data_IF_365036893583
#
_entry.id   IF_365036893583
#
_cell.length_a   1.000
_cell.length_b   1.000
_cell.length_c   1.000
_cell.angle_alpha   90.00
_cell.angle_beta   90.00
_cell.angle_gamma   90.00
#
_symmetry.space_group_name_H-M   'P 1'
#
loop_
_entity.id
_entity.type
_entity.pdbx_description
1 polymer ?
#
# COMPACT_ATOMS: atom_id res chain seq x y z
N UNK A 1 -19.79 -38.05 36.38
CA UNK A 1 -18.29 -37.75 35.89
C UNK A 1 -17.79 -36.72 34.68
N UNK A 2 -18.40 -37.07 33.49
CA UNK A 2 -18.10 -36.88 32.66
C UNK A 2 -18.57 -35.02 32.69
N UNK A 3 -19.87 -34.71 32.76
CA UNK A 3 -20.39 -33.07 33.26
C UNK A 3 -18.81 -32.51 34.37
N UNK A 4 -18.57 -33.20 35.47
CA UNK A 4 -17.63 -32.26 36.53
C UNK A 4 -16.26 -31.98 35.18
N UNK A 5 -15.65 -32.80 34.46
CA UNK A 5 -14.65 -32.73 33.87
C UNK A 5 -14.67 -31.41 32.69
N UNK A 6 -16.03 -31.51 32.15
CA UNK A 6 -16.17 -30.41 31.24
C UNK A 6 -16.77 -29.06 31.90
N UNK A 7 -17.05 -28.89 33.15
CA UNK A 7 -17.25 -28.00 34.38
C UNK A 7 -15.59 -27.38 34.04
N UNK A 8 -14.73 -28.62 34.71
CA UNK A 8 -13.18 -27.98 35.24
C UNK A 8 -12.89 -27.06 33.47
N UNK A 9 -12.81 -27.97 32.98
CA UNK A 9 -12.34 -27.19 31.13
C UNK A 9 -13.15 -26.05 31.04
N UNK A 10 -14.31 -25.91 31.27
CA UNK A 10 -15.10 -24.55 31.14
C UNK A 10 -14.42 -23.19 32.09
N UNK A 11 -14.14 -23.91 33.13
CA UNK A 11 -13.68 -22.66 34.38
C UNK A 11 -11.98 -22.58 33.59
N UNK A 12 -11.13 -23.87 33.35
CA UNK A 12 -9.87 -23.10 32.68
C UNK A 12 -9.38 -22.33 31.94
N UNK A 13 -11.01 -22.56 30.68
CA UNK A 13 -10.72 -21.74 29.32
C UNK A 13 -11.27 -19.89 29.99
N UNK A 14 -12.31 -20.27 30.96
CA UNK A 14 -12.97 -18.86 31.55
C UNK A 14 -11.61 -18.05 32.12
N UNK A 15 -11.04 -18.54 33.23
CA UNK A 15 -10.35 -18.09 33.85
C UNK A 15 -8.77 -17.89 33.24
N UNK A 16 -8.40 -18.61 32.32
CA UNK A 16 -7.07 -18.35 31.48
C UNK A 16 -7.16 -17.25 30.83
N UNK A 17 -8.29 -17.18 30.22
CA UNK A 17 -9.03 -15.93 29.23
C UNK A 17 -9.24 -14.14 30.15
N UNK A 18 -9.73 -14.72 30.88
CA UNK A 18 -9.38 -13.21 32.26
C UNK A 18 -8.03 -12.92 32.07
N UNK A 19 -7.22 -14.09 33.05
CA UNK A 19 -6.27 -13.86 33.15
C UNK A 19 -5.07 -12.69 31.75
N UNK A 20 -5.48 -13.86 30.95
CA UNK A 20 -4.69 -13.09 29.78
C UNK A 20 -5.03 -11.71 29.32
N UNK A 21 -6.19 -11.12 29.52
CA UNK A 21 -7.32 -10.02 29.39
C UNK A 21 -6.39 -9.16 30.42
N UNK A 22 -6.20 -9.28 31.50
CA UNK A 22 -5.97 -8.78 32.65
C UNK A 22 -4.33 -8.33 32.53
N UNK A 23 -3.73 -9.57 32.29
CA UNK A 23 -1.99 -9.03 31.85
C UNK A 23 -1.77 -7.66 30.32
N UNK A 24 -3.13 -8.11 29.44
CA UNK A 24 -2.97 -7.17 28.32
C UNK A 24 -3.08 -5.45 29.03
N UNK A 25 -4.18 -5.43 30.47
CA UNK A 25 -4.39 -4.09 30.58
C UNK A 25 -2.72 -3.69 31.55
N UNK A 26 -2.10 -4.27 32.06
CA UNK A 26 -1.89 -4.36 32.83
C UNK A 26 -0.35 -3.82 32.53
N UNK A 27 0.00 -4.13 31.24
CA UNK A 27 1.03 -4.00 30.43
C UNK A 27 1.13 -2.84 29.39
N UNK A 28 -0.57 -2.19 29.12
CA UNK A 28 -0.83 -1.41 28.72
C UNK A 28 -0.52 0.02 29.38
N UNK A 29 -0.73 -0.46 31.03
CA UNK A 29 -0.44 0.77 31.54
C UNK A 29 1.00 0.99 32.27
N UNK A 30 1.76 -0.21 32.08
CA UNK A 30 3.09 0.17 32.83
C UNK A 30 3.89 1.07 31.17
N UNK A 31 3.24 0.60 29.85
CA UNK A 31 3.69 1.65 28.80
C UNK A 31 3.44 2.76 28.76
N UNK A 32 2.08 3.34 29.43
CA UNK A 32 1.87 4.56 29.58
C UNK A 32 2.58 5.18 31.23
N UNK A 33 3.31 4.70 31.94
CA UNK A 33 3.66 5.13 33.14
C UNK A 33 4.75 5.32 32.67
N UNK A 34 5.92 4.55 31.86
CA UNK A 34 7.40 4.79 31.47
C UNK A 34 7.22 5.91 30.42
N UNK A 35 6.75 6.00 29.52
CA UNK A 35 6.64 7.62 28.78
C UNK A 35 6.52 8.74 29.28
N UNK A 36 5.72 8.99 31.08
CA UNK A 36 5.94 9.92 31.86
C UNK A 36 6.74 10.55 32.62
N UNK A 37 8.37 9.91 33.14
CA UNK A 37 9.01 9.80 33.87
C UNK A 37 10.15 9.72 33.00
N UNK A 38 10.75 11.15 32.14
CA UNK A 38 11.57 11.29 31.16
C UNK A 38 11.55 12.86 30.74
N UNK A 39 12.12 13.59 31.44
CA UNK A 39 12.63 15.00 30.94
C UNK A 39 12.05 15.65 29.98
N UNK A 40 11.54 17.11 30.58
CA UNK A 40 11.46 18.20 29.72
C UNK A 40 12.69 18.84 29.09
N UNK A 41 12.61 18.46 27.73
CA UNK A 41 13.07 19.23 26.51
C UNK A 41 11.89 19.77 25.82
N UNK A 42 12.00 20.96 25.66
CA UNK A 42 10.56 21.67 24.28
C UNK A 42 10.95 20.89 23.10
N UNK A 43 10.74 19.71 22.89
CA UNK A 43 10.19 19.26 21.47
C UNK A 43 9.04 19.77 21.05
N UNK A 44 8.27 20.45 20.55
CA UNK A 44 7.37 20.50 19.76
C UNK A 44 6.71 19.01 19.57
N UNK A 45 5.49 18.71 20.00
CA UNK A 45 4.48 17.36 19.78
C UNK A 45 4.20 17.64 18.40
N UNK A 46 4.82 17.69 17.24
CA UNK A 46 4.45 17.93 16.15
C UNK A 46 3.42 16.77 15.94
N UNK A 47 2.29 17.62 15.64
CA UNK A 47 0.93 17.06 15.41
C UNK A 47 0.96 16.40 14.27
N UNK A 48 0.94 14.75 14.46
CA UNK A 48 1.35 14.33 13.00
C UNK A 48 0.15 14.16 11.71
N UNK A 49 -0.57 15.39 12.04
CA UNK A 49 -1.40 15.20 10.70
C UNK A 49 -1.19 16.78 10.51
N UNK A 50 0.35 17.89 9.88
CA UNK A 50 0.47 19.03 9.78
C UNK A 50 1.80 18.26 8.76
N UNK A 51 1.74 19.39 8.14
CA UNK A 51 3.11 19.65 7.06
C UNK A 51 3.41 20.95 7.07
N UNK A 52 5.01 21.63 7.14
CA UNK A 52 5.24 23.05 7.44
C UNK A 52 5.35 22.73 5.40
N UNK A 53 5.34 24.30 5.10
CA UNK A 53 5.33 24.28 3.43
C UNK A 53 5.77 25.76 3.55
N UNK A 54 6.89 26.66 3.06
CA UNK A 54 6.71 27.76 2.74
C UNK A 54 7.12 28.20 4.35
N UNK A 55 6.99 27.97 5.62
CA UNK A 55 6.93 28.51 6.38
C UNK A 55 6.01 28.87 7.58
N UNK A 56 4.38 27.97 6.40
CA UNK A 56 3.39 28.05 7.21
C UNK A 56 3.60 26.20 7.26
N UNK A 57 2.30 26.27 8.64
CA UNK A 57 1.81 24.95 8.83
C UNK A 57 0.54 24.56 8.07
N UNK A 58 0.51 23.55 7.62
CA UNK A 58 -1.16 22.64 6.99
C UNK A 58 -1.29 21.31 7.35
N UNK A 59 -2.60 21.51 7.62
CA UNK A 59 -3.29 20.34 8.41
C UNK A 59 -3.87 19.62 7.20
N UNK A 60 -3.81 18.10 7.17
CA UNK A 60 -3.80 17.14 6.10
C UNK A 60 -5.45 17.11 6.42
N UNK A 61 -6.36 17.15 5.23
CA UNK A 61 -7.81 16.99 5.55
C UNK A 61 -8.14 15.70 5.85
N UNK A 62 -9.44 15.43 7.43
CA UNK A 62 -9.43 14.13 7.84
C UNK A 62 -9.90 14.08 6.92
N UNK A 63 -11.33 14.15 6.07
CA UNK A 63 -12.12 13.81 5.35
C UNK A 63 -11.89 13.25 3.90
N UNK A 64 -10.55 13.33 3.53
CA UNK A 64 -9.94 12.32 2.87
C UNK A 64 -9.30 10.95 3.37
N UNK A 65 -9.63 10.17 2.24
CA UNK A 65 -9.08 8.35 2.62
C UNK A 65 -8.39 7.94 1.35
N UNK A 66 -6.84 7.96 1.58
CA UNK A 66 -6.18 7.77 0.17
C UNK A 66 -5.72 6.35 0.11
N UNK A 67 -5.46 6.00 -1.13
CA UNK A 67 -5.91 4.55 -1.08
C UNK A 67 -4.48 4.44 -2.36
N UNK A 68 -3.78 3.28 -2.28
CA UNK A 68 -2.28 3.60 -3.27
C UNK A 68 -2.68 2.03 -4.08
N UNK A 69 -2.77 2.38 -5.66
CA UNK A 69 -2.92 1.46 -6.63
C UNK A 69 -1.85 1.12 -7.41
N UNK A 70 -1.38 0.16 -7.58
CA UNK A 70 -0.01 -0.07 -8.35
C UNK A 70 -0.59 -1.67 -9.29
N UNK A 71 0.11 -0.94 -10.31
CA UNK A 71 0.20 -2.49 -11.41
C UNK A 71 1.64 -2.89 -11.47
N UNK A 72 2.03 -3.92 -11.71
CA UNK A 72 3.33 -4.75 -11.49
C UNK A 72 3.75 -5.24 -12.70
N UNK A 73 4.87 -5.06 -12.88
CA UNK A 73 5.02 -5.95 -14.50
C UNK A 73 5.60 -7.29 -13.94
N UNK A 74 4.49 -8.30 -13.55
CA UNK A 74 5.00 -9.56 -13.53
C UNK A 74 3.97 -10.01 -14.45
N UNK A 75 3.70 -11.06 -14.14
CA UNK A 75 2.58 -12.34 -14.91
C UNK A 75 2.17 -13.33 -14.38
N UNK A 76 3.84 -13.66 -13.44
CA UNK A 76 3.93 -15.12 -12.61
C UNK A 76 2.59 -14.97 -10.90
N UNK A 77 2.16 -15.76 -11.06
CA UNK A 77 1.96 -15.73 -9.62
C UNK A 77 2.64 -15.30 -8.12
N UNK A 78 2.24 -14.97 -7.31
CA UNK A 78 3.18 -14.39 -6.35
C UNK A 78 3.48 -15.72 -5.22
N UNK A 79 3.22 -17.00 -5.78
CA UNK A 79 4.15 -17.99 -4.73
C UNK A 79 5.40 -18.41 -5.41
N UNK A 80 5.87 -18.04 -6.68
CA UNK A 80 6.92 -18.45 -7.32
C UNK A 80 8.22 -17.13 -7.31
N UNK A 81 8.08 -16.20 -6.52
CA UNK A 81 9.20 -15.35 -6.06
C UNK A 81 10.04 -16.12 -4.81
N UNK A 82 10.91 -16.00 -5.61
CA UNK A 82 12.48 -16.62 -4.65
C UNK A 82 13.90 -15.31 -4.82
N UNK A 83 13.87 -14.52 -5.26
CA UNK A 83 14.54 -13.39 -4.96
C UNK A 83 13.68 -12.01 -5.57
N UNK A 84 14.77 -10.85 -5.30
CA UNK A 84 13.81 -9.22 -5.30
C UNK A 84 13.61 -9.31 -6.87
N UNK A 85 14.62 -9.67 -7.81
CA UNK A 85 13.97 -9.38 -9.16
C UNK A 85 12.82 -10.32 -9.74
N UNK A 86 12.24 -11.37 -9.02
CA UNK A 86 11.32 -11.97 -9.16
C UNK A 86 10.11 -10.85 -8.66
N UNK A 87 10.44 -10.17 -7.76
CA UNK A 87 8.78 -9.85 -7.54
C UNK A 87 8.35 -8.44 -8.05
N UNK A 88 9.39 -8.18 -9.32
CA UNK A 88 8.93 -7.35 -10.47
C UNK A 88 8.97 -5.42 -9.72
N UNK A 89 8.33 -4.60 -10.66
CA UNK A 89 8.24 -2.97 -10.73
C UNK A 89 7.00 -2.63 -10.38
N UNK A 90 6.53 -1.55 -10.00
CA UNK A 90 5.53 -0.52 -10.11
C UNK A 90 5.50 0.30 -10.59
N UNK A 91 5.25 -0.34 -12.56
CA UNK A 91 5.04 0.90 -13.56
C UNK A 91 3.90 1.51 -13.14
N UNK A 92 3.02 1.15 -12.68
CA UNK A 92 2.00 2.25 -12.67
C UNK A 92 1.42 2.57 -11.05
N UNK A 93 1.49 3.71 -11.06
CA UNK A 93 1.36 4.10 -9.97
C UNK A 93 0.10 5.11 -9.64
N UNK A 94 -0.94 5.03 -8.89
CA UNK A 94 -2.07 6.31 -8.53
C UNK A 94 -2.46 6.14 -7.11
N UNK A 95 -2.35 7.20 -6.75
CA UNK A 95 -3.02 7.78 -5.31
C UNK A 95 -4.11 8.06 -5.79
N UNK A 96 -4.90 7.55 -5.38
CA UNK A 96 -6.95 7.75 -5.35
C UNK A 96 -7.44 8.29 -3.93
N UNK A 97 -7.63 9.58 -4.10
CA UNK A 97 -8.08 10.35 -2.65
C UNK A 97 -9.65 10.55 -2.85
N UNK A 98 -10.24 10.24 -2.24
CA UNK A 98 -11.92 9.74 -1.55
C UNK A 98 -12.00 10.71 -0.54
N UNK A 99 -12.89 11.73 -0.79
CA UNK A 99 -13.28 12.58 0.10
C UNK A 99 -14.78 12.88 0.25
N UNK A 100 -15.26 12.17 1.37
CA UNK A 100 -16.35 11.74 1.50
C UNK A 100 -17.41 13.03 2.03
N UNK A 101 -17.26 14.06 2.31
CA UNK A 101 -17.86 15.02 2.99
C UNK A 101 -18.02 16.14 0.94
N UNK A 102 -17.37 15.84 0.34
CA UNK A 102 -17.90 16.74 -1.01
C UNK A 102 -17.96 15.35 -2.17
N UNK A 103 -18.45 14.26 -1.65
CA UNK A 103 -18.40 12.92 -2.65
C UNK A 103 -17.64 13.02 -4.03
N UNK A 104 -16.16 13.62 -3.95
CA UNK A 104 -14.77 13.50 -5.07
C UNK A 104 -14.22 12.65 -4.72
N UNK A 105 -14.26 12.07 -6.02
CA UNK A 105 -12.48 11.46 -6.08
C UNK A 105 -11.68 12.05 -6.41
N UNK A 106 -10.10 12.24 -6.48
CA UNK A 106 -9.03 12.22 -6.96
C UNK A 106 -8.28 11.28 -7.38
N UNK A 107 -7.50 11.49 -8.61
CA UNK A 107 -6.73 10.44 -9.04
C UNK A 107 -5.64 11.33 -9.04
N UNK A 108 -4.03 11.04 -8.86
CA UNK A 108 -2.69 11.55 -8.59
C UNK A 108 -2.43 10.49 -9.42
N UNK A 109 -1.24 10.56 -10.34
CA UNK A 109 -0.19 9.38 -11.30
C UNK A 109 0.59 10.40 -10.71
N UNK A 110 1.43 9.12 -10.42
CA UNK A 110 2.93 9.16 -9.97
C UNK A 110 3.78 8.52 -10.48
N UNK A 111 4.78 9.04 -11.91
CA UNK A 111 5.60 8.74 -12.73
C UNK A 111 6.73 7.57 -12.22
N UNK A 112 6.86 6.41 -12.43
CA UNK A 112 7.61 5.36 -11.79
C UNK A 112 8.95 5.96 -11.71
N UNK A 113 9.80 6.64 -12.68
CA UNK A 113 11.34 7.07 -12.58
C UNK A 113 10.86 8.00 -11.90
N UNK A 114 10.07 8.80 -10.89
CA UNK A 114 9.87 9.62 -9.52
C UNK A 114 11.27 9.68 -8.84
N UNK A 115 12.16 10.21 -8.32
CA UNK A 115 12.72 10.23 -7.74
C UNK A 115 12.91 10.22 -6.50
N UNK A 116 12.49 9.51 -5.55
CA UNK A 116 12.29 9.93 -4.48
C UNK A 116 13.33 8.93 -2.86
N UNK A 117 13.20 9.26 -1.70
CA UNK A 117 13.86 8.23 -0.67
C UNK A 117 13.34 7.26 -0.34
N UNK A 118 13.83 5.78 -1.11
CA UNK A 118 13.69 4.53 -0.89
C UNK A 118 14.51 3.75 0.22
N UNK A 119 14.11 2.86 0.53
CA UNK A 119 14.54 2.15 1.39
C UNK A 119 15.67 0.72 0.93
N UNK A 120 16.73 0.50 0.88
CA UNK A 120 17.10 -0.23 -0.07
C UNK A 120 17.41 -1.66 1.04
N UNK A 121 17.40 -2.77 0.99
CA UNK A 121 17.73 -4.08 1.48
C UNK A 121 19.00 -5.19 0.61
N UNK A 122 19.45 -5.76 1.54
CA UNK A 122 20.85 -6.48 1.04
C UNK A 122 20.03 -8.25 0.35
N UNK A 123 20.72 -8.73 -0.04
CA UNK A 123 20.13 -10.33 -0.19
C UNK A 123 19.18 -10.89 0.73
N UNK A 124 19.96 -10.96 2.18
CA UNK A 124 19.44 -11.54 3.41
C UNK A 124 18.26 -10.51 3.75
N UNK A 125 17.70 -9.84 2.82
CA UNK A 125 16.61 -8.95 3.80
C UNK A 125 16.95 -8.08 5.12
N UNK A 126 18.07 -7.25 5.10
CA UNK A 126 18.15 -6.29 6.17
C UNK A 126 18.61 -5.59 5.84
N UNK A 127 18.10 -4.29 5.91
CA UNK A 127 18.09 -2.83 5.65
C UNK A 127 19.08 -2.21 5.44
N UNK A 128 19.79 -1.99 4.51
CA UNK A 128 20.86 -1.43 4.37
C UNK A 128 21.12 0.62 4.61
N UNK A 129 19.92 1.13 4.85
CA UNK A 129 19.00 2.04 4.56
C UNK A 129 18.64 2.73 3.42
N UNK A 130 18.59 4.20 3.75
CA UNK A 130 17.78 4.78 2.10
C UNK A 130 18.61 5.26 1.18
N UNK A 131 18.11 5.56 0.29
CA UNK A 131 19.05 5.98 -0.81
C UNK A 131 17.77 6.69 -1.64
N UNK A 132 18.26 7.85 -2.68
CA UNK A 132 17.49 8.41 -3.49
C UNK A 132 17.33 7.23 -5.00
N UNK A 133 16.54 7.34 -5.25
CA UNK A 133 16.01 6.49 -6.29
C UNK A 133 14.73 6.44 -7.25
N UNK A 134 14.45 5.31 -8.01
CA UNK A 134 13.24 5.52 -8.98
C UNK A 134 12.28 4.89 -8.05
N UNK A 135 10.82 5.23 -8.01
CA UNK A 135 9.72 4.94 -6.99
C UNK A 135 9.68 3.63 -7.01
N UNK A 136 9.60 3.50 -8.39
CA UNK A 136 9.02 1.74 -8.69
C UNK A 136 9.86 0.72 -8.41
N UNK A 137 11.69 1.05 -7.71
CA UNK A 137 11.99 0.05 -7.51
C UNK A 137 11.84 -0.11 -5.90
N UNK A 138 11.06 0.31 -5.50
CA UNK A 138 10.91 -0.01 -3.71
C UNK A 138 10.27 -1.23 -3.75
N UNK A 139 9.45 -1.54 -4.84
CA UNK A 139 8.58 -2.82 -4.98
C UNK A 139 9.20 -3.52 -4.66
N UNK A 140 10.23 -4.01 -5.66
CA UNK A 140 11.04 -5.02 -6.17
C UNK A 140 11.83 -5.66 -4.65
N UNK A 141 12.27 -4.45 -3.57
CA UNK A 141 13.02 -4.67 -2.66
C UNK A 141 11.90 -5.46 -1.61
N UNK A 142 10.85 -5.49 -1.68
CA UNK A 142 10.14 -6.47 -0.85
C UNK A 142 9.77 -8.34 -1.22
N UNK A 143 8.60 -8.57 -0.99
CA UNK A 143 7.99 -9.79 -1.67
C UNK A 143 7.82 -10.09 -2.07
N UNK A 144 7.14 -8.91 -3.26
CA UNK A 144 6.46 -9.04 -4.42
C UNK A 144 4.97 -8.95 -3.76
N UNK A 145 4.92 -9.00 -2.53
CA UNK A 145 3.43 -9.12 -1.42
C UNK A 145 3.06 -8.05 -0.83
N UNK A 146 2.60 -8.45 0.52
CA UNK A 146 2.52 -7.55 1.24
C UNK A 146 3.56 -6.65 1.98
N UNK A 147 4.92 -7.12 1.73
CA UNK A 147 6.14 -6.34 2.16
C UNK A 147 6.46 -5.16 0.76
N UNK A 148 6.18 -5.64 -0.36
CA UNK A 148 6.71 -4.94 -1.47
C UNK A 148 5.20 -3.89 -0.78
N UNK A 149 4.48 -4.10 -0.79
CA UNK A 149 2.95 -2.68 -1.00
C UNK A 149 3.32 -1.94 0.10
N UNK A 150 3.93 -2.62 1.09
CA UNK A 150 4.06 -1.65 2.20
C UNK A 150 5.70 -0.99 2.30
N UNK A 151 6.35 -1.37 1.64
CA UNK A 151 7.35 -0.48 1.25
C UNK A 151 6.82 1.09 0.17
N UNK A 152 6.26 0.42 -1.11
CA UNK A 152 5.40 1.52 -1.68
C UNK A 152 5.01 2.67 -0.87
N UNK A 153 3.77 1.81 -0.37
CA UNK A 153 2.78 3.13 0.39
C UNK A 153 3.82 3.77 1.41
N UNK A 154 5.16 3.41 2.05
CA UNK A 154 5.76 3.99 2.76
C UNK A 154 6.64 4.91 1.61
N UNK A 155 7.23 4.54 0.51
CA UNK A 155 7.77 5.60 -0.13
C UNK A 155 6.91 6.56 -0.70
N UNK A 156 5.61 6.55 -1.13
CA UNK A 156 4.54 7.30 -1.32
C UNK A 156 4.01 8.22 -0.41
N UNK A 157 4.10 7.81 0.85
CA UNK A 157 4.02 8.80 1.63
C UNK A 157 4.98 10.03 2.10
N UNK A 158 6.01 9.44 2.06
CA UNK A 158 7.10 10.47 2.51
C UNK A 158 7.44 11.00 0.89
N UNK A 159 7.03 10.67 -0.29
CA UNK A 159 6.90 11.54 -1.54
C UNK A 159 6.52 12.64 -1.33
N UNK A 160 4.49 12.57 -0.69
CA UNK A 160 4.07 13.36 -0.51
C UNK A 160 3.79 14.15 0.95
N UNK A 161 5.05 13.74 1.88
CA UNK A 161 5.39 14.87 3.31
C UNK A 161 4.98 14.21 4.28
N UNK A 162 4.46 12.82 4.12
CA UNK A 162 4.26 12.23 5.28
C UNK A 162 2.52 12.01 5.16
N UNK A 163 2.02 11.97 3.77
CA UNK A 163 0.04 11.92 3.56
C UNK A 163 -0.28 10.04 4.22
N UNK A 164 -1.01 10.70 5.07
CA UNK A 164 -1.76 9.29 4.90
C UNK A 164 -2.43 8.32 4.14
N UNK A 165 -2.17 7.36 4.11
CA UNK A 165 -2.47 6.29 2.90
C UNK A 165 -2.98 4.84 3.94
N UNK A 166 -4.31 4.56 3.78
CA UNK A 166 -5.41 4.08 4.44
C UNK A 166 -4.99 2.52 3.70
N UNK A 167 -4.47 2.49 2.68
CA UNK A 167 -4.54 1.02 2.18
C UNK A 167 -4.28 0.48 0.83
N UNK A 168 -3.90 -0.16 -0.15
CA UNK A 168 -3.41 -0.46 -1.01
C UNK A 168 -3.83 -1.56 -2.02
N UNK A 169 -4.13 -1.69 -3.19
CA UNK A 169 -4.06 -2.43 -4.51
C UNK A 169 -2.85 -2.43 -4.90
N UNK A 170 -2.22 -4.09 -5.44
CA UNK A 170 -1.32 -4.27 -5.96
C UNK A 170 -1.71 -5.13 -7.12
N UNK A 171 -1.57 -5.07 -8.49
CA UNK A 171 -2.07 -5.54 -9.85
C UNK A 171 -0.86 -6.16 -10.63
N UNK A 172 -0.85 -7.62 -10.87
CA UNK A 172 0.13 -7.84 -12.02
C UNK A 172 -1.25 -8.17 -13.17
N UNK A 173 0.34 -8.03 -14.37
CA UNK A 173 -0.40 -8.06 -15.73
C UNK A 173 -1.71 -9.17 -16.24
N UNK A 174 -1.75 -10.42 -15.25
CA UNK A 174 -2.54 -11.38 -15.58
C UNK A 174 -4.05 -10.45 -15.01
N UNK A 175 -3.94 -9.42 -14.07
CA UNK A 175 -4.96 -9.06 -13.01
C UNK A 175 -5.71 -7.90 -13.89
N UNK A 176 -5.29 -7.46 -14.83
CA UNK A 176 -5.78 -6.55 -16.08
C UNK A 176 -6.83 -7.40 -16.41
N UNK A 177 -6.63 -8.20 -17.93
CA UNK A 177 -7.70 -9.09 -18.22
C UNK A 177 -8.53 -9.50 -17.20
N UNK A 178 -8.95 -9.77 -15.49
CA UNK A 178 -9.33 -10.07 -15.01
C UNK A 178 -10.04 -9.20 -14.38
N UNK A 179 -9.72 -7.94 -14.76
CA UNK A 179 -10.76 -6.78 -13.54
C UNK A 179 -11.24 -5.72 -15.16
N UNK A 180 -10.81 -6.07 -16.99
CA UNK A 180 -11.37 -5.49 -17.76
C UNK A 180 -12.55 -6.13 -17.94
N UNK A 181 -13.05 -7.68 -17.95
CA UNK A 181 -13.99 -8.61 -17.92
C UNK A 181 -15.13 -8.30 -17.01
N UNK A 182 -14.08 -8.40 -15.70
CA UNK A 182 -15.29 -8.05 -14.44
C UNK A 182 -15.76 -6.60 -14.80
N UNK A 183 -15.18 -5.17 -15.65
CA UNK A 183 -16.01 -4.37 -15.47
C UNK A 183 -17.41 -4.38 -16.42
N UNK A 184 -17.17 -5.51 -17.70
CA UNK A 184 -18.14 -5.20 -18.70
C UNK A 184 -16.86 -5.16 -19.78
N UNK A 185 -15.68 -4.71 -19.69
CA UNK A 185 -15.35 -4.14 -20.45
C UNK A 185 -14.97 -2.74 -21.00
N UNK A 186 -13.77 -2.40 -21.67
CA UNK A 186 -13.30 -1.14 -21.79
C UNK A 186 -13.36 -0.36 -23.09
N UNK A 187 -14.43 0.82 -23.56
CA UNK A 187 -14.41 1.20 -24.93
C UNK A 187 -13.24 2.54 -25.09
N UNK A 188 -12.43 2.11 -26.00
CA UNK A 188 -11.33 3.21 -25.89
C UNK A 188 -11.44 3.65 -27.55
N UNK A 189 -10.84 4.80 -27.88
CA UNK A 189 -10.52 5.33 -29.27
C UNK A 189 -9.00 5.34 -29.47
N UNK A 190 -8.42 4.55 -30.19
CA UNK A 190 -6.94 4.25 -30.31
C UNK A 190 -6.30 5.33 -30.73
N UNK A 191 -5.48 5.93 -29.74
CA UNK A 191 -4.99 7.01 -29.73
C UNK A 191 -3.84 7.68 -31.46
N UNK A 192 -3.05 6.36 -31.57
CA UNK A 192 -2.08 6.38 -32.61
C UNK A 192 -2.23 4.95 -33.14
N UNK A 193 -1.16 4.77 -34.28
CA UNK A 193 -0.97 3.42 -35.08
C UNK A 193 0.19 2.55 -34.39
N UNK A 194 0.46 2.73 -33.19
CA UNK A 194 2.17 2.16 -32.73
C UNK A 194 1.70 0.85 -32.41
N UNK A 195 0.06 0.12 -32.19
CA UNK A 195 -0.21 -1.34 -32.33
C UNK A 195 -0.99 -1.73 -33.51
N UNK A 196 -1.19 -0.94 -34.55
CA UNK A 196 -1.57 -0.96 -35.83
C UNK A 196 -0.49 -2.42 -36.17
N UNK A 197 0.62 -3.01 -36.38
CA UNK A 197 1.15 -3.59 -37.02
C UNK A 197 0.87 -5.44 -36.24
N UNK A 198 0.65 -5.27 -34.74
CA UNK A 198 0.49 -6.20 -33.41
C UNK A 198 -1.21 -6.73 -33.83
N UNK A 199 -1.66 -5.75 -34.06
CA UNK A 199 -3.57 -6.08 -34.17
C UNK A 199 -3.64 -4.65 -34.85
N UNK A 200 -3.78 -4.91 -36.38
CA UNK A 200 -4.81 -4.51 -36.81
C UNK A 200 -6.28 -3.51 -36.97
N UNK A 201 -6.75 -4.02 -35.58
CA UNK A 201 -8.03 -3.64 -35.54
C UNK A 201 -7.60 -2.16 -34.44
N UNK A 202 -6.22 -1.93 -34.22
CA UNK A 202 -5.41 -0.79 -33.00
C UNK A 202 -5.17 0.23 -33.92
N UNK A 203 -6.21 0.34 -34.84
CA UNK A 203 -5.46 1.78 -35.57
C UNK A 203 -6.04 3.31 -35.52
N UNK A 204 -5.46 4.10 -35.62
CA UNK A 204 -5.85 5.70 -34.77
C UNK A 204 -6.94 5.82 -35.53
N UNK A 205 -7.64 6.66 -33.97
CA UNK A 205 -8.95 6.84 -34.61
C UNK A 205 -10.40 5.38 -34.55
N UNK A 206 -9.35 4.39 -34.43
CA UNK A 206 -10.27 3.29 -34.25
C UNK A 206 -11.38 2.89 -32.86
N UNK A 207 -12.82 2.53 -32.74
CA UNK A 207 -12.92 2.64 -31.51
C UNK A 207 -13.09 1.35 -31.15
N UNK A 208 -12.11 0.68 -30.14
CA UNK A 208 -12.41 -0.85 -29.98
C UNK A 208 -13.02 -0.95 -28.22
N UNK A 209 -13.22 -2.11 -28.12
CA UNK A 209 -13.58 -2.52 -26.81
C UNK A 209 -12.73 -3.17 -26.06
N UNK A 210 -12.23 -3.22 -25.32
CA UNK A 210 -10.94 -4.00 -24.94
C UNK A 210 -11.38 -5.08 -24.06
N UNK A 211 -11.30 -6.30 -23.88
CA UNK A 211 -11.87 -7.30 -23.09
C UNK A 211 -10.59 -8.39 -22.30
N UNK A 212 -10.74 -9.26 -21.66
CA UNK A 212 -9.66 -9.65 -20.88
C UNK A 212 -8.68 -10.50 -21.96
N UNK A 213 -9.77 -10.78 -23.16
CA UNK A 213 -8.82 -11.46 -24.34
C UNK A 213 -7.65 -10.54 -25.09
N UNK A 214 -8.32 -9.34 -24.77
CA UNK A 214 -7.44 -7.78 -25.82
C UNK A 214 -6.90 -6.93 -24.98
N UNK A 215 -6.78 -7.45 -24.05
CA UNK A 215 -6.60 -6.08 -22.64
C UNK A 215 -4.80 -6.21 -22.49
#
# INVERSE_FOLDING_TARGET
MIILIVLILLCTILGGGYYLLKQTKENSEKTNRQKQSGQTSADSVQDSNTVEYKGETYKYNDHLSNYLFMGIDTRDTVDTYQTQEDAGQADAIFLVSLDRAEEKMKVLFIPRDTMTKIETFNPAGKSLGHTTDHINIQYAFGDGKQKSCELMKTAVSNLLDGLPIRGYCAMNMDGISAITDYVGGVELTVPDNSLEETNPDFKEGAVVTLTGENA
#
